data_IF_038284361073
#
_entry.id   IF_038284361073
#
_cell.length_a   1.000
_cell.length_b   1.000
_cell.length_c   1.000
_cell.angle_alpha   90.00
_cell.angle_beta   90.00
_cell.angle_gamma   90.00
#
_symmetry.space_group_name_H-M   'P 1'
#
loop_
_entity.id
_entity.type
_entity.pdbx_description
1 polymer ?
#
# COMPACT_ATOMS: atom_id res chain seq x y z
N UNK A 1 -33.99 8.98 -26.76
CA UNK A 1 -33.36 8.15 -25.99
C UNK A 1 -32.44 7.79 -26.93
N UNK A 2 -30.92 7.39 -25.71
CA UNK A 2 -29.89 7.19 -26.01
C UNK A 2 -29.30 5.18 -26.73
N UNK A 3 -29.05 5.23 -27.27
CA UNK A 3 -28.68 3.52 -27.72
C UNK A 3 -27.62 3.20 -27.05
N UNK A 4 -27.44 1.98 -26.90
CA UNK A 4 -25.97 1.76 -26.10
C UNK A 4 -25.55 0.46 -27.43
N UNK A 5 -24.44 0.78 -27.79
CA UNK A 5 -23.74 -0.22 -28.88
C UNK A 5 -22.34 -0.32 -27.93
N UNK A 6 -22.07 -1.91 -28.39
CA UNK A 6 -20.53 -2.10 -28.08
C UNK A 6 -20.30 -2.81 -29.26
N UNK A 7 -18.57 -2.01 -29.43
CA UNK A 7 -17.62 -2.71 -30.62
C UNK A 7 -16.43 -3.36 -29.57
N UNK A 8 -15.96 -4.60 -30.24
CA UNK A 8 -14.75 -5.27 -30.06
C UNK A 8 -13.86 -5.27 -31.26
N UNK A 9 -12.47 -4.82 -30.99
CA UNK A 9 -11.30 -5.25 -32.64
C UNK A 9 -11.09 -6.56 -32.10
N UNK A 10 -11.45 -7.42 -31.43
CA UNK A 10 -10.56 -8.67 -31.29
C UNK A 10 -11.84 -9.69 -31.68
N UNK A 11 -13.25 -9.25 -31.16
CA UNK A 11 -14.17 -10.73 -31.32
C UNK A 11 -15.17 -10.38 -31.82
N UNK A 12 -15.11 -8.93 -32.24
CA UNK A 12 -16.58 -8.03 -33.10
C UNK A 12 -16.57 -8.64 -34.31
N UNK A 13 -17.45 -8.81 -35.29
CA UNK A 13 -17.67 -9.49 -36.33
C UNK A 13 -18.59 -7.39 -37.29
N UNK A 14 -18.59 -7.14 -38.17
CA UNK A 14 -19.12 -6.01 -38.83
C UNK A 14 -19.78 -6.40 -39.43
N UNK A 15 -20.08 -7.84 -40.26
CA UNK A 15 -20.74 -8.64 -41.08
C UNK A 15 -22.33 -8.84 -40.75
N UNK A 16 -22.02 -9.66 -39.32
CA UNK A 16 -22.37 -10.52 -38.47
C UNK A 16 -22.99 -9.74 -36.81
N UNK A 17 -22.69 -8.83 -36.69
CA UNK A 17 -22.54 -8.38 -34.93
C UNK A 17 -23.92 -7.53 -34.98
N UNK A 18 -24.63 -7.24 -34.21
CA UNK A 18 -25.63 -6.07 -33.99
C UNK A 18 -25.58 -5.27 -32.82
N UNK A 19 -24.43 -5.16 -32.60
CA UNK A 19 -24.06 -3.97 -31.48
C UNK A 19 -24.32 -4.40 -30.20
N UNK A 20 -24.76 -5.78 -29.87
CA UNK A 20 -25.08 -5.65 -28.80
C UNK A 20 -23.87 -6.46 -27.77
N UNK A 21 -23.61 -6.37 -26.07
CA UNK A 21 -22.84 -6.78 -25.67
C UNK A 21 -22.08 -7.88 -25.99
N UNK A 22 -23.08 -9.34 -26.48
CA UNK A 22 -22.57 -10.68 -26.68
C UNK A 22 -22.77 -10.74 -27.94
N UNK A 23 -22.90 -9.85 -28.83
CA UNK A 23 -22.30 -9.97 -30.36
C UNK A 23 -22.14 -8.41 -30.86
N UNK A 24 -21.04 -8.06 -31.10
CA UNK A 24 -20.37 -6.84 -30.80
C UNK A 24 -20.14 -6.18 -32.11
N UNK A 25 -20.29 -4.92 -33.07
CA UNK A 25 -19.49 -4.90 -33.98
C UNK A 25 -17.96 -5.29 -33.66
N UNK A 26 -16.99 -5.09 -34.70
CA UNK A 26 -15.59 -5.07 -34.91
C UNK A 26 -15.23 -3.43 -34.89
N UNK A 27 -15.42 -2.92 -35.53
CA UNK A 27 -14.46 -1.32 -36.25
C UNK A 27 -15.68 -0.51 -35.61
N UNK A 28 -15.20 1.09 -35.02
CA UNK A 28 -15.76 2.02 -35.01
C UNK A 28 -15.90 2.41 -36.73
N UNK A 29 -15.25 2.53 -37.32
CA UNK A 29 -15.58 2.87 -39.09
C UNK A 29 -16.72 2.21 -39.76
N UNK A 30 -17.40 1.09 -39.40
CA UNK A 30 -17.92 0.11 -39.57
C UNK A 30 -19.37 0.96 -39.02
N UNK A 31 -19.34 0.78 -37.95
CA UNK A 31 -20.24 1.15 -37.01
C UNK A 31 -21.29 2.71 -37.52
N UNK A 32 -19.77 3.77 -37.66
CA UNK A 32 -20.34 4.95 -37.91
C UNK A 32 -20.71 5.00 -38.79
N UNK A 33 -20.39 5.00 -40.00
CA UNK A 33 -20.40 4.69 -41.81
C UNK A 33 -21.99 4.01 -42.10
N UNK A 34 -22.28 2.84 -41.43
CA UNK A 34 -23.23 1.84 -42.34
C UNK A 34 -24.81 1.93 -40.81
N UNK A 35 -23.97 2.33 -39.90
CA UNK A 35 -25.46 2.07 -38.49
C UNK A 35 -25.20 3.91 -37.82
N UNK A 36 -24.46 4.02 -37.43
CA UNK A 36 -24.97 5.56 -36.43
C UNK A 36 -25.65 6.22 -37.49
N UNK A 37 -25.07 6.83 -38.72
CA UNK A 37 -25.62 7.88 -39.62
C UNK A 37 -27.19 7.75 -40.19
N UNK A 38 -27.49 6.95 -40.18
CA UNK A 38 -28.90 6.34 -40.71
C UNK A 38 -30.31 7.52 -39.71
N UNK A 39 -29.43 7.20 -38.52
CA UNK A 39 -30.71 7.58 -37.59
C UNK A 39 -30.42 9.09 -37.02
N UNK A 40 -29.86 9.45 -36.86
CA UNK A 40 -28.43 10.88 -36.38
C UNK A 40 -29.67 11.14 -35.09
N UNK A 41 -29.19 9.95 -34.26
CA UNK A 41 -29.30 9.64 -32.97
C UNK A 41 -28.33 9.93 -32.05
N UNK A 42 -28.71 9.52 -30.40
CA UNK A 42 -27.76 9.59 -29.43
C UNK A 42 -27.48 8.12 -29.39
N UNK A 43 -25.78 7.80 -28.92
CA UNK A 43 -25.88 6.63 -29.40
C UNK A 43 -24.54 6.75 -27.60
N UNK A 44 -24.68 5.56 -26.47
CA UNK A 44 -23.43 5.58 -26.12
C UNK A 44 -22.90 4.11 -26.33
N UNK A 45 -21.06 4.74 -27.04
CA UNK A 45 -20.29 3.48 -27.62
C UNK A 45 -19.22 2.45 -27.01
N UNK A 46 -19.43 1.21 -26.39
CA UNK A 46 -18.67 0.71 -26.01
C UNK A 46 -17.39 0.20 -26.11
N UNK A 47 -16.53 0.82 -26.42
CA UNK A 47 -15.17 0.34 -26.66
C UNK A 47 -14.44 -0.96 -25.86
N UNK A 48 -14.34 -1.89 -26.01
CA UNK A 48 -13.93 -3.32 -25.37
C UNK A 48 -12.59 -2.98 -25.41
N UNK A 49 -11.09 -3.73 -25.10
CA UNK A 49 -10.19 -3.42 -25.14
C UNK A 49 -9.34 -3.75 -26.36
N UNK A 50 -8.81 -2.73 -27.38
CA UNK A 50 -8.15 -3.03 -28.35
C UNK A 50 -8.58 -1.44 -28.63
N UNK A 51 -7.49 -1.71 -30.22
CA UNK A 51 -7.01 -0.07 -30.87
C UNK A 51 -7.84 -0.31 -32.17
N UNK A 52 -8.78 0.93 -32.34
CA UNK A 52 -9.90 1.44 -33.16
C UNK A 52 -9.12 1.93 -34.06
N UNK A 53 -9.15 1.92 -35.37
CA UNK A 53 -8.36 3.08 -35.84
C UNK A 53 -9.12 3.97 -36.70
N UNK A 54 -8.86 5.06 -36.87
CA UNK A 54 -9.85 6.07 -37.94
C UNK A 54 -9.09 6.14 -38.76
N UNK A 55 -8.99 5.95 -39.91
CA UNK A 55 -8.71 6.04 -41.68
C UNK A 55 -8.94 6.70 -42.35
N UNK A 56 -10.64 7.04 -42.10
CA UNK A 56 -11.83 8.48 -43.05
C UNK A 56 -11.33 9.72 -42.35
N UNK A 57 -10.96 10.51 -43.31
CA UNK A 57 -11.15 12.23 -42.84
C UNK A 57 -12.72 12.65 -42.95
N UNK A 58 -13.67 12.23 -42.78
CA UNK A 58 -15.00 12.21 -43.21
C UNK A 58 -15.61 11.84 -41.55
N UNK A 59 -15.19 10.77 -41.51
CA UNK A 59 -15.94 10.15 -40.62
C UNK A 59 -16.89 10.29 -39.30
N UNK A 60 -17.20 11.30 -38.86
CA UNK A 60 -17.99 12.46 -37.92
C UNK A 60 -18.11 13.51 -38.32
N UNK A 61 -18.25 14.06 -39.72
CA UNK A 61 -18.37 15.45 -40.40
C UNK A 61 -19.66 15.08 -41.11
N UNK A 62 -20.23 13.80 -41.53
CA UNK A 62 -21.43 13.13 -41.68
C UNK A 62 -22.74 13.18 -40.94
N UNK A 63 -22.38 13.76 -39.61
CA UNK A 63 -23.70 13.48 -38.98
C UNK A 63 -24.55 14.74 -38.42
N UNK A 64 -25.40 14.47 -38.77
CA UNK A 64 -25.96 17.00 -38.94
C UNK A 64 -26.31 17.07 -37.73
N UNK A 65 -26.87 15.79 -36.55
CA UNK A 65 -27.20 16.13 -35.22
C UNK A 65 -27.33 15.08 -34.50
N UNK A 66 -27.61 15.19 -32.76
CA UNK A 66 -27.30 14.21 -31.97
C UNK A 66 -25.86 14.28 -31.33
N UNK A 67 -25.77 12.78 -31.11
CA UNK A 67 -24.62 12.63 -30.04
C UNK A 67 -23.76 11.21 -30.47
N UNK A 68 -22.81 11.29 -30.34
CA UNK A 68 -21.70 10.05 -30.07
C UNK A 68 -21.09 9.68 -28.90
N UNK A 69 -21.08 8.85 -28.15
CA UNK A 69 -20.56 9.06 -26.24
C UNK A 69 -19.25 7.39 -26.77
N UNK A 70 -18.38 7.23 -26.61
CA UNK A 70 -17.48 6.22 -26.78
C UNK A 70 -16.73 6.66 -25.79
N UNK A 71 -17.02 5.01 -24.86
CA UNK A 71 -16.66 4.94 -23.48
C UNK A 71 -15.67 3.65 -23.59
N UNK A 72 -14.09 3.90 -23.18
CA UNK A 72 -13.31 2.71 -23.44
C UNK A 72 -13.69 1.84 -21.66
N UNK A 73 -13.76 0.23 -22.38
CA UNK A 73 -13.71 -0.70 -21.24
C UNK A 73 -12.99 -0.98 -20.67
N UNK A 74 -11.60 -0.62 -20.43
CA UNK A 74 -10.45 -0.59 -20.13
C UNK A 74 -8.81 0.38 -20.41
N UNK A 75 -8.27 0.17 -19.82
CA UNK A 75 -6.80 1.23 -19.78
C UNK A 75 -6.52 0.76 -21.14
N UNK A 76 -6.56 -0.65 -22.07
CA UNK A 76 -5.75 -0.91 -22.59
C UNK A 76 -6.96 -0.70 -23.77
N UNK A 77 -7.73 0.09 -24.07
CA UNK A 77 -8.60 0.73 -25.17
C UNK A 77 -8.00 2.30 -25.84
N UNK A 78 -7.73 1.75 -26.90
CA UNK A 78 -7.41 3.24 -28.05
C UNK A 78 -8.14 3.06 -29.34
N UNK A 79 -8.01 4.99 -29.49
CA UNK A 79 -8.76 5.37 -30.81
C UNK A 79 -7.38 5.61 -31.61
N UNK A 80 -7.38 5.42 -32.58
CA UNK A 80 -5.90 5.56 -33.09
C UNK A 80 -6.05 6.46 -34.20
N UNK A 81 -6.11 7.78 -34.17
CA UNK A 81 -5.81 8.66 -35.29
C UNK A 81 -5.00 8.42 -36.26
N UNK A 82 -5.34 8.06 -37.67
CA UNK A 82 -3.89 7.75 -38.69
C UNK A 82 -4.26 8.64 -39.62
N UNK A 83 -5.13 9.86 -39.36
CA UNK A 83 -5.54 10.64 -40.75
C UNK A 83 -5.72 12.15 -40.35
N UNK A 84 -5.79 12.83 -40.92
CA UNK A 84 -6.03 14.29 -40.78
C UNK A 84 -7.70 14.37 -41.25
N UNK A 85 -8.36 15.50 -40.42
CA UNK A 85 -9.80 15.50 -40.63
C UNK A 85 -10.22 17.22 -41.24
N UNK A 86 -10.34 17.30 -42.65
CA UNK A 86 -10.69 18.05 -43.28
C UNK A 86 -9.81 19.37 -42.88
N UNK A 87 -8.72 18.84 -43.52
CA UNK A 87 -7.50 19.64 -43.64
C UNK A 87 -7.09 20.76 -43.66
N UNK A 88 -6.82 21.92 -43.30
CA UNK A 88 -6.87 23.57 -44.05
C UNK A 88 -8.49 23.63 -43.82
N UNK A 89 -9.19 22.99 -43.73
CA UNK A 89 -10.41 23.75 -43.76
C UNK A 89 -11.17 23.28 -42.63
N UNK A 90 -12.18 23.67 -42.80
CA UNK A 90 -13.61 23.26 -41.26
C UNK A 90 -15.03 22.20 -42.17
N UNK A 91 -15.15 21.00 -41.64
CA UNK A 91 -16.38 19.90 -41.71
C UNK A 91 -17.19 19.52 -40.52
N UNK A 92 -17.95 19.65 -41.07
CA UNK A 92 -19.25 18.79 -40.12
C UNK A 92 -20.06 19.57 -40.06
N UNK A 93 -20.96 19.68 -38.60
CA UNK A 93 -22.30 20.13 -38.54
C UNK A 93 -22.58 20.52 -36.82
N UNK A 94 -22.89 21.94 -36.50
CA UNK A 94 -22.55 22.33 -35.41
C UNK A 94 -23.81 21.41 -34.38
N UNK A 95 -24.65 20.77 -34.58
CA UNK A 95 -25.76 20.19 -33.86
C UNK A 95 -25.55 18.98 -33.17
N UNK A 96 -24.15 18.52 -33.93
CA UNK A 96 -23.53 16.90 -33.40
C UNK A 96 -22.27 17.21 -32.19
N UNK A 97 -22.76 16.27 -31.43
CA UNK A 97 -22.18 16.14 -30.47
C UNK A 97 -21.34 14.74 -30.32
N UNK A 98 -19.69 15.05 -29.96
CA UNK A 98 -18.70 13.51 -30.16
C UNK A 98 -18.31 13.65 -28.65
N UNK A 99 -18.04 12.79 -27.76
CA UNK A 99 -17.58 12.39 -26.81
C UNK A 99 -16.62 11.76 -26.54
N UNK A 100 -15.22 11.81 -26.45
CA UNK A 100 -14.29 10.66 -26.27
C UNK A 100 -14.10 10.43 -24.86
N UNK A 101 -14.49 9.40 -24.28
CA UNK A 101 -13.96 9.15 -22.73
C UNK A 101 -13.78 7.77 -22.16
N UNK A 102 -13.27 7.87 -21.33
CA UNK A 102 -12.17 6.44 -20.78
C UNK A 102 -11.42 5.89 -21.35
N UNK A 103 -10.58 6.63 -22.22
CA UNK A 103 -9.31 5.52 -23.01
C UNK A 103 -8.47 6.58 -23.47
N UNK A 104 -7.66 5.82 -24.46
CA UNK A 104 -6.47 6.42 -24.90
C UNK A 104 -6.78 7.01 -26.68
N UNK A 105 -6.74 8.17 -27.01
CA UNK A 105 -6.56 8.42 -27.89
C UNK A 105 -5.30 9.41 -28.32
N UNK A 106 -5.20 8.82 -29.41
CA UNK A 106 -3.72 8.98 -29.69
C UNK A 106 -3.63 9.39 -31.70
N UNK A 107 -2.66 10.09 -31.90
CA UNK A 107 -2.75 10.65 -33.12
C UNK A 107 -1.59 10.37 -33.90
N UNK A 108 -1.05 9.58 -34.72
CA UNK A 108 0.23 9.32 -35.83
C UNK A 108 0.99 10.52 -36.02
N UNK A 109 2.36 10.31 -35.29
CA UNK A 109 3.28 11.53 -35.60
C UNK A 109 4.04 12.33 -35.85
N UNK A 110 3.23 11.59 -37.72
CA UNK A 110 4.34 12.04 -38.74
C UNK A 110 2.76 12.48 -39.92
N UNK A 111 1.85 12.72 -38.94
CA UNK A 111 0.82 13.69 -39.40
C UNK A 111 1.20 15.40 -39.45
N UNK A 112 1.76 15.80 -40.18
CA UNK A 112 2.41 17.21 -40.24
C UNK A 112 1.58 18.79 -40.96
N UNK A 113 0.45 18.28 -41.58
CA UNK A 113 -0.23 19.08 -42.54
C UNK A 113 -0.82 19.71 -41.38
N UNK A 114 -0.95 21.36 -41.77
CA UNK A 114 -1.57 22.49 -40.99
C UNK A 114 -2.94 22.24 -40.66
N UNK A 115 -3.21 22.27 -39.73
CA UNK A 115 -4.66 22.62 -38.87
C UNK A 115 -5.13 21.37 -39.32
N UNK A 116 -4.95 20.15 -38.70
CA UNK A 116 -4.59 18.82 -38.92
C UNK A 116 -6.26 18.31 -38.78
N UNK A 117 -7.27 19.12 -37.78
CA UNK A 117 -8.72 18.17 -37.56
C UNK A 117 -9.09 20.12 -37.34
N UNK A 118 -10.05 19.88 -38.48
CA UNK A 118 -10.71 21.18 -38.76
C UNK A 118 -12.47 20.56 -38.53
N UNK A 119 -12.92 20.98 -37.67
CA UNK A 119 -14.28 20.58 -37.51
C UNK A 119 -15.18 21.32 -36.65
N UNK A 120 -16.55 21.25 -37.44
CA UNK A 120 -17.83 22.08 -37.00
C UNK A 120 -18.42 21.36 -36.32
N UNK A 121 -17.92 20.58 -34.89
CA UNK A 121 -18.98 19.77 -34.13
C UNK A 121 -18.43 19.93 -32.59
N UNK A 122 -19.40 19.58 -31.88
CA UNK A 122 -18.80 19.58 -30.09
C UNK A 122 -17.90 18.52 -30.29
N UNK A 123 -16.95 18.32 -29.96
CA UNK A 123 -15.78 17.45 -29.37
C UNK A 123 -15.17 17.66 -27.99
N UNK A 124 -15.80 16.69 -27.58
CA UNK A 124 -15.15 16.29 -25.81
C UNK A 124 -14.61 15.48 -25.76
N UNK A 125 -13.38 15.20 -24.47
CA UNK A 125 -13.06 14.52 -23.74
C UNK A 125 -13.16 14.49 -22.56
N UNK A 126 -13.11 13.09 -21.72
CA UNK A 126 -13.50 13.06 -20.76
C UNK A 126 -12.41 11.90 -20.38
N UNK A 127 -11.41 12.45 -19.18
CA UNK A 127 -10.59 10.80 -18.76
C UNK A 127 -9.47 10.36 -19.82
N UNK A 128 -9.27 11.22 -20.84
CA UNK A 128 -9.04 10.62 -22.08
C UNK A 128 -6.77 10.51 -21.93
N UNK A 129 -5.80 9.76 -22.25
CA UNK A 129 -5.14 10.29 -22.11
C UNK A 129 -4.10 10.00 -23.90
N UNK A 130 -3.45 10.99 -23.88
CA UNK A 130 -2.73 11.35 -24.99
C UNK A 130 -1.48 10.62 -24.89
N UNK A 131 -1.30 9.84 -25.30
CA UNK A 131 0.19 9.26 -25.21
C UNK A 131 0.98 10.04 -26.13
N UNK A 132 0.71 10.12 -27.33
CA UNK A 132 1.09 10.78 -28.52
C UNK A 132 0.38 11.58 -29.66
N UNK A 133 0.60 12.39 -29.80
CA UNK A 133 0.30 13.47 -30.71
C UNK A 133 1.11 13.98 -31.75
N UNK A 134 1.10 14.64 -33.46
CA UNK A 134 2.15 15.10 -33.99
C UNK A 134 2.69 16.26 -33.59
N UNK A 135 3.31 17.40 -33.82
CA UNK A 135 4.20 18.36 -33.74
C UNK A 135 3.10 18.78 -35.20
N UNK A 136 2.54 20.24 -34.75
CA UNK A 136 2.00 21.12 -35.67
C UNK A 136 2.51 22.30 -36.20
N UNK A 137 2.25 23.47 -36.87
CA UNK A 137 2.97 24.48 -36.99
C UNK A 137 2.04 25.58 -37.25
N UNK A 138 0.43 24.89 -36.99
CA UNK A 138 -0.60 25.98 -36.94
C UNK A 138 -1.82 25.07 -35.87
N UNK A 139 -2.25 24.09 -36.39
CA UNK A 139 -2.79 23.06 -35.00
C UNK A 139 -3.35 21.88 -35.44
N UNK A 140 -2.88 21.04 -34.29
CA UNK A 140 -3.52 19.51 -34.43
C UNK A 140 -5.34 19.52 -34.19
N UNK A 141 -5.79 20.35 -33.22
CA UNK A 141 -6.81 20.22 -33.32
C UNK A 141 -7.85 21.81 -33.53
N UNK A 142 -8.30 22.46 -34.23
CA UNK A 142 -9.30 23.58 -35.16
C UNK A 142 -10.71 23.38 -34.53
N UNK A 143 -11.09 23.94 -33.48
CA UNK A 143 -12.39 24.13 -33.62
C UNK A 143 -13.08 25.58 -33.89
N UNK A 144 -14.08 25.10 -34.76
CA UNK A 144 -14.93 25.79 -35.26
C UNK A 144 -16.26 26.38 -34.09
N UNK A 145 -16.74 25.30 -33.64
CA UNK A 145 -17.67 25.30 -32.91
C UNK A 145 -17.50 25.35 -30.56
N UNK A 146 -17.09 24.22 -30.14
CA UNK A 146 -16.33 23.69 -28.87
C UNK A 146 -15.76 22.63 -28.93
N UNK A 147 -15.04 22.89 -27.80
CA UNK A 147 -14.12 21.56 -27.35
C UNK A 147 -13.62 21.70 -25.84
N UNK A 148 -14.24 20.73 -24.63
CA UNK A 148 -14.24 20.51 -24.19
C UNK A 148 -13.34 19.21 -23.59
N UNK A 149 -11.71 19.51 -22.96
CA UNK A 149 -11.34 18.67 -22.24
C UNK A 149 -11.01 18.60 -20.67
N UNK A 150 -11.42 17.28 -19.72
CA UNK A 150 -11.72 17.15 -18.66
C UNK A 150 -10.98 15.88 -18.22
N UNK A 151 -10.78 16.56 -17.03
CA UNK A 151 -9.53 14.78 -16.51
C UNK A 151 -8.77 14.38 -17.26
N UNK A 152 -8.10 15.13 -18.89
CA UNK A 152 -7.33 14.43 -19.47
C UNK A 152 -6.01 14.78 -19.23
N UNK A 153 -4.83 13.38 -19.77
CA UNK A 153 -3.30 13.81 -19.49
C UNK A 153 -3.08 13.74 -20.78
N UNK A 154 -1.87 14.84 -21.41
CA UNK A 154 -1.10 15.09 -22.67
C UNK A 154 0.48 14.64 -22.20
N UNK A 155 0.83 13.52 -22.70
CA UNK A 155 2.11 13.08 -21.98
C UNK A 155 3.49 13.59 -22.87
N UNK A 156 3.10 14.08 -24.28
CA UNK A 156 4.31 14.39 -24.78
C UNK A 156 3.92 16.22 -25.42
N UNK A 157 5.33 16.60 -25.35
CA UNK A 157 5.42 17.76 -25.45
C UNK A 157 5.36 18.59 -26.74
N UNK A 158 4.67 17.92 -27.82
CA UNK A 158 4.49 18.64 -29.04
C UNK A 158 4.10 20.00 -28.94
N UNK A 159 3.73 20.68 -30.07
CA UNK A 159 3.47 22.35 -30.37
C UNK A 159 1.92 21.72 -31.00
N UNK A 160 1.54 23.16 -31.04
CA UNK A 160 0.46 24.02 -31.16
C UNK A 160 -0.70 22.93 -31.36
N UNK A 161 -1.37 22.38 -30.29
CA UNK A 161 -2.62 21.35 -29.76
C UNK A 161 -3.32 21.77 -30.55
N UNK A 162 -4.24 23.31 -29.56
CA UNK A 162 -4.91 23.29 -29.47
C UNK A 162 -5.13 24.98 -30.66
N UNK A 163 -5.76 25.19 -31.16
CA UNK A 163 -6.60 26.79 -31.41
C UNK A 163 -8.06 26.70 -32.02
N UNK A 164 -8.43 27.87 -31.36
CA UNK A 164 -9.68 28.61 -31.58
C UNK A 164 -9.70 28.86 -33.01
N UNK A 165 -10.89 28.93 -33.80
CA UNK A 165 -11.13 29.58 -34.77
C UNK A 165 -12.73 30.41 -34.52
N UNK A 166 -13.09 31.46 -34.01
CA UNK A 166 -14.25 31.71 -33.32
C UNK A 166 -15.17 30.89 -32.54
N UNK A 167 -14.53 30.31 -32.07
CA UNK A 167 -15.05 29.22 -31.47
C UNK A 167 -14.86 29.38 -29.32
N UNK A 168 -14.95 28.42 -28.85
CA UNK A 168 -14.86 28.21 -27.62
C UNK A 168 -13.66 26.53 -27.12
N UNK A 169 -12.86 26.92 -26.58
CA UNK A 169 -12.06 25.86 -26.29
C UNK A 169 -11.95 25.65 -25.23
N UNK A 170 -12.01 24.57 -24.03
CA UNK A 170 -11.77 24.28 -22.42
C UNK A 170 -11.31 23.52 -22.15
N UNK A 171 -10.34 23.86 -21.43
CA UNK A 171 -9.51 22.46 -20.75
C UNK A 171 -9.60 22.92 -19.15
N UNK A 172 -10.26 21.52 -18.52
CA UNK A 172 -10.59 21.75 -16.65
C UNK A 172 -9.85 20.98 -16.28
N UNK A 173 -8.95 20.64 -15.08
CA UNK A 173 -8.81 19.73 -13.82
C UNK A 173 -7.93 18.56 -14.67
N UNK A 174 -7.01 18.80 -15.72
CA UNK A 174 -6.26 17.92 -17.10
C UNK A 174 -4.56 18.45 -16.47
N UNK A 175 -3.52 17.52 -16.82
CA UNK A 175 -2.31 17.34 -16.97
C UNK A 175 -1.25 17.44 -17.82
N UNK A 176 -0.47 17.92 -17.99
CA UNK A 176 0.38 17.54 -19.25
C UNK A 176 0.70 19.20 -20.36
N UNK A 177 1.13 18.65 -21.49
CA UNK A 177 1.33 19.55 -22.53
C UNK A 177 0.53 19.67 -23.39
N UNK A 178 -0.54 20.67 -22.98
CA UNK A 178 -1.60 21.01 -23.87
C UNK A 178 -1.05 22.35 -24.22
N UNK A 179 -0.33 22.77 -25.56
CA UNK A 179 -0.12 23.79 -26.22
C UNK A 179 -0.89 24.58 -27.56
N UNK A 180 -0.61 25.60 -27.41
CA UNK A 180 -1.47 26.70 -28.07
C UNK A 180 -1.28 26.66 -29.46
N UNK A 181 -1.84 26.62 -30.21
CA UNK A 181 -1.52 26.64 -31.34
C UNK A 181 -1.92 28.72 -32.59
N UNK A 182 -1.76 28.50 -33.54
CA UNK A 182 -1.74 29.74 -34.25
C UNK A 182 -3.10 30.75 -33.76
N UNK A 183 -3.06 31.91 -33.76
CA UNK A 183 -3.51 32.73 -32.66
C UNK A 183 -4.24 32.31 -31.69
N UNK A 184 -3.35 31.90 -30.79
CA UNK A 184 -4.22 31.18 -29.33
C UNK A 184 -3.47 31.61 -28.57
N UNK A 185 -3.79 31.64 -27.04
CA UNK A 185 -2.81 32.04 -26.67
C UNK A 185 -3.50 30.98 -25.06
N UNK A 186 -2.85 30.62 -24.21
CA UNK A 186 -3.21 29.53 -23.09
C UNK A 186 -4.30 30.06 -22.35
N UNK A 187 -4.54 31.23 -21.93
CA UNK A 187 -5.64 32.03 -21.36
C UNK A 187 -7.19 31.62 -22.27
N UNK A 188 -6.89 31.52 -23.55
CA UNK A 188 -8.06 31.42 -24.55
C UNK A 188 -8.79 29.48 -23.91
N UNK A 189 -8.15 28.94 -23.63
CA UNK A 189 -8.59 27.63 -23.23
C UNK A 189 -8.26 27.13 -21.61
N UNK A 190 -7.54 27.50 -21.20
CA UNK A 190 -6.99 27.08 -19.93
C UNK A 190 -7.95 27.32 -18.42
N UNK A 191 -9.19 27.26 -18.78
CA UNK A 191 -10.11 27.62 -17.30
C UNK A 191 -10.01 27.17 -16.10
N UNK A 192 -9.17 26.76 -15.15
CA UNK A 192 -8.81 26.31 -14.25
C UNK A 192 -8.53 24.63 -13.90
N UNK A 193 -8.00 24.20 -12.61
CA UNK A 193 -7.75 23.13 -12.12
C UNK A 193 -6.50 22.28 -12.60
N UNK A 194 -6.03 22.95 -14.20
CA UNK A 194 -5.01 22.19 -14.67
C UNK A 194 -3.36 22.68 -13.78
N UNK A 195 -2.77 21.57 -14.30
CA UNK A 195 -1.29 21.01 -14.22
C UNK A 195 -0.61 21.13 -16.03
N UNK A 196 -0.31 21.95 -16.40
CA UNK A 196 0.64 22.79 -17.29
C UNK A 196 1.95 22.22 -17.42
N UNK A 197 2.12 21.82 -18.30
CA UNK A 197 4.12 21.49 -18.38
C UNK A 197 4.43 20.25 -17.27
N UNK A 198 3.97 19.09 -16.57
CA UNK A 198 4.06 18.27 -16.21
C UNK A 198 3.14 17.41 -16.29
N UNK A 199 3.77 15.98 -16.02
CA UNK A 199 3.37 14.88 -15.95
C UNK A 199 3.47 13.38 -14.90
N UNK A 200 4.02 14.19 -13.57
CA UNK A 200 4.25 13.70 -12.52
C UNK A 200 3.44 13.32 -11.76
N UNK A 201 2.76 11.93 -11.71
CA UNK A 201 1.78 11.69 -10.67
C UNK A 201 0.55 11.82 -12.11
N UNK A 202 0.49 11.75 -13.34
CA UNK A 202 -0.68 12.23 -14.06
C UNK A 202 -1.77 10.89 -13.54
N UNK A 203 -1.12 9.61 -13.47
CA UNK A 203 -2.79 8.82 -13.39
C UNK A 203 -3.91 9.45 -12.19
N UNK A 204 -3.12 10.13 -11.29
CA UNK A 204 -4.09 10.47 -10.30
C UNK A 204 -5.70 11.61 -11.01
N UNK A 205 -5.00 12.13 -12.44
CA UNK A 205 -6.25 12.67 -12.90
C UNK A 205 -7.11 12.17 -13.64
N UNK A 206 -6.89 10.83 -14.12
CA UNK A 206 -7.49 10.02 -14.85
C UNK A 206 -8.31 9.73 -13.84
N UNK A 207 -8.10 9.15 -12.23
CA UNK A 207 -9.06 8.51 -11.55
C UNK A 207 -9.52 9.18 -11.02
N UNK A 208 -10.06 10.57 -11.46
CA UNK A 208 -11.20 11.70 -10.54
C UNK A 208 -12.31 11.66 -11.97
N UNK A 209 -13.41 12.11 -11.42
CA UNK A 209 -14.36 12.74 -12.41
C UNK A 209 -15.36 11.42 -12.74
N UNK A 210 -16.59 11.92 -13.55
CA UNK A 210 -17.37 10.90 -14.18
C UNK A 210 -17.25 10.16 -14.77
N UNK A 211 -15.92 9.52 -15.32
CA UNK A 211 -15.02 8.82 -16.24
C UNK A 211 -13.96 8.29 -15.87
N UNK A 212 -13.91 8.61 -14.08
CA UNK A 212 -12.58 7.80 -14.05
C UNK A 212 -12.38 6.51 -14.38
N UNK A 213 -10.85 6.35 -14.48
CA UNK A 213 -10.32 4.91 -14.98
C UNK A 213 -10.15 4.01 -13.49
N UNK A 214 -10.84 2.57 -13.84
CA UNK A 214 -10.70 2.18 -12.94
C UNK A 214 -9.28 1.34 -13.13
N UNK A 215 -8.60 1.06 -11.85
CA UNK A 215 -7.93 0.35 -11.39
C UNK A 215 -7.97 -1.49 -11.69
N UNK A 216 -6.97 -1.77 -12.45
CA UNK A 216 -6.94 -3.36 -12.16
C UNK A 216 -6.59 -3.47 -10.58
N UNK A 217 -7.36 -4.37 -9.82
CA UNK A 217 -7.28 -4.48 -8.29
C UNK A 217 -6.41 -5.93 -8.83
N UNK A 218 -5.53 -6.49 -8.04
CA UNK A 218 -5.02 -8.00 -8.13
C UNK A 218 -5.40 -8.51 -6.40
N UNK A 219 -5.41 -9.94 -6.12
CA UNK A 219 -5.18 -10.39 -4.98
C UNK A 219 -4.23 -11.72 -5.70
N UNK A 220 -3.58 -11.90 -3.93
CA UNK A 220 -2.57 -13.43 -4.85
C UNK A 220 -3.35 -14.37 -3.74
N UNK A 221 -3.56 -15.50 -4.75
CA UNK A 221 -4.40 -16.97 -4.15
C UNK A 221 -3.14 -17.68 -3.92
N UNK A 222 -2.98 -17.74 -1.88
CA UNK A 222 -1.78 -18.58 -1.59
C UNK A 222 -2.08 -19.40 -0.23
N UNK A 223 -1.87 -20.54 -0.38
CA UNK A 223 -2.86 -21.37 1.08
C UNK A 223 -4.15 -21.36 0.36
N UNK A 224 -4.81 -21.62 -0.39
CA UNK A 224 -5.81 -21.43 -0.16
C UNK A 224 -6.69 -20.08 0.01
N UNK A 225 -6.04 -19.01 0.09
CA UNK A 225 -6.45 -17.96 0.72
C UNK A 225 -5.94 -16.72 0.13
N UNK A 226 -7.13 -15.60 -0.77
CA UNK A 226 -7.02 -14.45 -1.20
C UNK A 226 -5.87 -13.72 -0.56
N UNK A 227 -5.09 -13.28 -0.76
CA UNK A 227 -4.37 -12.33 0.09
C UNK A 227 -3.98 -10.89 -0.40
N UNK A 228 -3.93 -10.15 -0.28
CA UNK A 228 -3.04 -9.13 0.04
C UNK A 228 -1.48 -8.46 0.35
N UNK A 229 -0.78 -7.88 -0.46
CA UNK A 229 0.40 -7.26 -0.02
C UNK A 229 0.42 -6.11 0.72
N UNK A 230 0.74 -6.07 1.92
CA UNK A 230 0.71 -4.43 2.73
C UNK A 230 1.68 -3.48 2.47
N UNK A 231 3.12 -4.22 1.95
CA UNK A 231 3.89 -3.31 2.37
C UNK A 231 5.09 -3.49 3.52
N UNK A 232 6.13 -2.69 4.10
CA UNK A 232 6.24 -2.30 4.89
C UNK A 232 6.27 -2.03 5.94
N UNK A 233 5.28 -2.32 7.47
CA UNK A 233 5.30 -1.52 8.91
C UNK A 233 6.31 -1.94 9.55
N UNK A 234 6.77 -0.51 9.97
CA UNK A 234 7.79 -0.53 10.68
C UNK A 234 7.96 -0.71 12.16
N UNK A 235 8.87 -1.70 12.56
CA UNK A 235 8.98 -2.40 13.90
C UNK A 235 8.16 -1.15 15.04
N UNK A 236 7.35 -1.46 16.12
CA UNK A 236 7.27 -1.13 17.49
C UNK A 236 8.34 -1.45 18.28
N UNK A 237 8.68 -0.23 19.24
CA UNK A 237 10.01 -0.20 20.01
C UNK A 237 9.43 -0.74 21.35
N UNK A 238 10.56 -1.83 21.47
CA UNK A 238 10.04 -2.45 22.74
C UNK A 238 9.31 -1.73 23.78
N UNK A 239 8.36 -1.84 24.93
CA UNK A 239 8.16 -1.07 25.85
C UNK A 239 8.10 -1.62 27.15
N UNK A 240 7.81 -1.24 27.95
CA UNK A 240 7.46 -1.87 29.47
C UNK A 240 5.75 -1.85 30.21
N UNK A 241 5.60 -2.84 30.36
CA UNK A 241 4.17 -2.53 30.87
C UNK A 241 3.87 -1.42 31.62
N UNK A 242 2.91 -1.06 31.96
CA UNK A 242 1.81 -0.24 32.25
C UNK A 242 1.97 -0.03 34.19
N UNK A 243 1.24 -1.12 33.77
CA UNK A 243 0.98 -1.41 35.30
C UNK A 243 1.41 -2.76 35.96
N UNK A 244 1.48 -2.89 37.19
CA UNK A 244 2.28 -4.28 37.43
C UNK A 244 2.13 -5.73 36.96
N UNK A 245 2.52 -6.32 36.55
CA UNK A 245 1.97 -7.94 35.90
C UNK A 245 1.72 -8.56 36.80
N UNK A 246 2.02 -8.33 38.22
CA UNK A 246 1.41 -9.70 39.37
C UNK A 246 -0.10 -9.57 39.75
N UNK A 247 -1.07 -10.06 39.36
CA UNK A 247 -2.27 -9.63 39.72
C UNK A 247 -2.61 -9.46 41.46
N UNK A 248 -3.55 -8.73 41.32
CA UNK A 248 -4.01 -8.55 42.82
C UNK A 248 -4.42 -9.96 43.88
N UNK A 249 -3.72 -9.82 44.28
CA UNK A 249 -3.60 -11.48 44.96
C UNK A 249 -4.60 -11.28 46.38
N UNK A 250 -5.46 -12.59 46.37
CA UNK A 250 -6.27 -12.97 47.47
C UNK A 250 -5.91 -14.29 48.37
N UNK A 251 -4.74 -14.76 48.33
CA UNK A 251 -4.16 -15.76 48.47
C UNK A 251 -2.37 -16.05 48.01
N UNK A 252 -1.90 -16.44 48.72
CA UNK A 252 -0.49 -16.99 48.45
C UNK A 252 -0.70 -17.74 47.01
N UNK A 253 -1.67 -17.91 46.39
CA UNK A 253 -1.46 -19.20 44.93
C UNK A 253 -2.49 -18.56 43.97
N UNK A 254 -3.75 -17.23 44.65
CA UNK A 254 -4.73 -17.27 43.75
C UNK A 254 -4.73 -15.81 43.81
N UNK A 255 -4.91 -15.10 41.91
CA UNK A 255 -5.54 -15.77 41.12
C UNK A 255 -4.43 -16.71 40.57
N UNK A 256 -3.11 -16.42 40.25
CA UNK A 256 -2.12 -17.11 39.76
C UNK A 256 -0.50 -16.92 40.14
N UNK A 257 0.42 -17.69 39.75
CA UNK A 257 1.61 -17.52 40.51
C UNK A 257 1.60 -17.89 42.16
N UNK A 258 3.11 -17.73 42.75
CA UNK A 258 2.87 -18.02 44.08
C UNK A 258 3.49 -16.73 44.94
N UNK A 259 3.17 -15.77 46.04
CA UNK A 259 3.83 -15.39 46.71
C UNK A 259 4.22 -16.11 47.91
N UNK A 260 5.57 -15.17 48.13
CA UNK A 260 6.31 -16.22 49.73
C UNK A 260 6.92 -15.50 50.39
N UNK A 261 7.34 -16.22 51.52
CA UNK A 261 8.03 -15.44 52.56
C UNK A 261 8.19 -16.01 53.60
N UNK A 262 10.16 -16.19 54.13
CA UNK A 262 11.10 -16.80 55.17
C UNK A 262 10.10 -16.52 56.58
N UNK A 263 9.74 -14.82 56.82
CA UNK A 263 8.27 -14.41 57.97
C UNK A 263 6.92 -14.72 57.49
N UNK A 264 6.28 -14.77 58.71
CA UNK A 264 4.86 -14.72 58.27
C UNK A 264 4.22 -15.31 56.95
N UNK A 265 4.60 -16.75 56.29
CA UNK A 265 4.72 -17.04 55.45
C UNK A 265 3.25 -17.05 54.89
N UNK A 266 2.18 -17.41 55.42
CA UNK A 266 0.51 -17.42 55.11
C UNK A 266 -0.07 -16.08 54.17
N UNK A 267 0.98 -14.59 55.10
CA UNK A 267 0.25 -13.44 54.94
C UNK A 267 1.38 -13.00 53.67
N UNK A 268 2.02 -13.46 52.64
CA UNK A 268 2.74 -12.92 51.91
C UNK A 268 1.62 -12.36 50.68
N UNK A 269 1.02 -13.04 50.18
CA UNK A 269 0.03 -12.29 49.18
C UNK A 269 -0.33 -10.86 49.50
N UNK A 270 -0.18 -10.04 51.04
CA UNK A 270 -0.88 -8.87 51.47
C UNK A 270 0.04 -8.15 50.32
N UNK A 271 1.43 -8.18 50.24
CA UNK A 271 2.53 -7.13 49.43
C UNK A 271 1.71 -7.21 47.68
N UNK A 272 0.91 -7.94 47.10
CA UNK A 272 0.34 -8.38 45.62
C UNK A 272 -1.26 -8.06 45.91
N UNK A 273 -1.82 -7.80 46.66
CA UNK A 273 -3.01 -8.04 47.16
C UNK A 273 -4.11 -6.48 46.44
N UNK A 274 -3.36 -5.59 45.96
CA UNK A 274 -3.52 -3.95 45.55
C UNK A 274 -4.23 -2.76 46.56
N UNK A 275 -4.37 -3.65 48.10
CA UNK A 275 -4.46 -2.32 49.04
C UNK A 275 -3.39 -2.08 49.79
N UNK A 276 -3.45 -0.56 49.27
CA UNK A 276 -2.24 -0.02 49.94
C UNK A 276 -2.18 0.55 51.67
N UNK A 277 -3.13 0.09 52.02
CA UNK A 277 -3.57 0.19 53.62
C UNK A 277 -3.51 -1.61 54.40
N UNK A 278 -2.89 -2.61 53.44
CA UNK A 278 -2.81 -3.87 53.96
C UNK A 278 -1.45 -4.12 54.24
N UNK A 279 -0.89 -3.78 55.40
CA UNK A 279 0.49 -3.89 55.57
C UNK A 279 0.68 -5.49 55.69
N UNK A 280 1.90 -6.12 54.81
CA UNK A 280 2.69 -7.32 55.51
C UNK A 280 2.91 -7.50 56.67
N UNK A 281 2.29 -8.52 57.85
CA UNK A 281 2.67 -8.05 59.13
C UNK A 281 3.82 -8.70 59.45
N UNK A 282 4.91 -8.07 59.83
CA UNK A 282 5.91 -8.41 59.87
C UNK A 282 6.15 -8.39 62.19
N UNK A 283 6.56 -9.53 62.51
CA UNK A 283 6.88 -8.70 63.76
C UNK A 283 7.69 -8.35 64.64
N UNK A 284 7.35 -7.71 65.60
CA UNK A 284 8.55 -6.65 66.81
C UNK A 284 9.95 -6.74 66.64
N UNK A 285 10.86 -6.12 65.98
CA UNK A 285 11.97 -6.29 66.10
C UNK A 285 12.46 -7.08 65.15
N UNK A 286 11.64 -7.44 64.09
CA UNK A 286 12.40 -7.94 62.79
C UNK A 286 12.68 -7.05 61.89
N UNK A 287 14.23 -7.03 61.47
CA UNK A 287 14.95 -6.15 60.64
C UNK A 287 14.97 -7.27 58.75
N UNK A 288 15.28 -8.44 59.54
CA UNK A 288 15.51 -9.07 58.00
C UNK A 288 14.26 -10.06 57.26
N UNK A 289 13.80 -9.86 56.24
CA UNK A 289 13.16 -10.81 55.86
C UNK A 289 13.69 -10.41 54.07
N UNK A 290 12.54 -12.16 53.40
CA UNK A 290 12.41 -12.34 52.45
C UNK A 290 11.29 -12.18 52.17
N UNK A 291 10.96 -11.86 51.16
CA UNK A 291 9.67 -12.07 50.45
C UNK A 291 9.44 -11.66 48.98
N UNK A 292 8.60 -12.53 48.38
CA UNK A 292 8.50 -12.34 46.93
C UNK A 292 7.28 -13.22 45.81
N UNK A 293 7.70 -12.91 44.46
CA UNK A 293 6.53 -13.66 43.97
C UNK A 293 7.52 -15.10 42.69
N UNK A 294 6.51 -15.60 42.67
CA UNK A 294 6.83 -16.92 41.93
C UNK A 294 6.13 -16.70 40.33
N UNK A 295 6.65 -16.93 39.17
CA UNK A 295 5.57 -16.73 37.90
C UNK A 295 5.64 -17.78 37.62
N UNK A 296 5.11 -18.37 36.41
CA UNK A 296 4.27 -19.12 36.04
C UNK A 296 5.47 -19.67 34.88
N UNK A 297 6.22 -18.19 34.60
CA UNK A 297 7.28 -18.97 33.30
C UNK A 297 8.50 -17.64 33.43
N UNK A 298 9.53 -17.88 32.86
CA UNK A 298 10.17 -16.45 33.29
C UNK A 298 9.72 -15.61 32.23
N UNK A 299 9.72 -14.07 33.15
CA UNK A 299 9.40 -13.32 32.65
C UNK A 299 11.20 -11.94 33.14
N UNK A 300 10.90 -10.85 32.13
CA UNK A 300 12.03 -10.04 32.95
C UNK A 300 11.33 -8.67 33.35
N UNK A 301 11.71 -8.45 34.60
CA UNK A 301 10.95 -7.38 34.84
C UNK A 301 12.55 -6.14 35.02
N UNK A 302 12.04 -5.33 34.76
CA UNK A 302 12.74 -3.61 34.55
C UNK A 302 12.28 -3.19 34.89
N UNK A 303 11.35 -2.73 35.89
CA UNK A 303 11.46 -1.65 37.60
C UNK A 303 10.24 -2.59 37.76
N UNK A 304 10.72 -1.90 39.15
CA UNK A 304 9.55 -2.75 40.69
C UNK A 304 9.14 -1.67 41.44
N UNK A 305 8.32 -1.61 41.56
CA UNK A 305 7.46 -0.32 42.86
C UNK A 305 7.44 -0.68 44.14
N UNK A 306 7.79 -0.04 44.92
CA UNK A 306 7.61 -0.23 46.75
C UNK A 306 6.99 0.38 47.09
N UNK A 307 5.64 0.45 47.82
CA UNK A 307 4.75 1.22 48.72
C UNK A 307 4.96 0.54 50.06
N UNK A 308 5.28 1.82 51.19
CA UNK A 308 5.48 1.54 52.85
C UNK A 308 5.39 3.02 53.34
N UNK A 309 4.88 2.70 54.62
CA UNK A 309 5.20 3.55 55.57
C UNK A 309 6.20 4.92 55.94
N UNK A 310 5.96 6.34 56.24
CA UNK A 310 6.82 6.87 56.26
C UNK A 310 7.48 6.86 57.22
N UNK A 311 7.39 6.06 58.31
CA UNK A 311 8.18 5.85 59.53
C UNK A 311 8.94 4.28 59.68
N UNK A 312 8.18 3.47 59.11
CA UNK A 312 8.44 1.92 59.04
C UNK A 312 8.79 1.31 58.30
N UNK A 313 9.11 2.28 57.14
CA UNK A 313 9.54 1.76 55.77
C UNK A 313 10.68 0.81 55.57
N UNK A 314 10.65 0.17 54.59
CA UNK A 314 12.04 -0.84 54.43
C UNK A 314 13.05 1.12 53.90
N UNK A 315 14.65 0.69 54.49
CA UNK A 315 15.53 1.30 54.49
C UNK A 315 16.85 1.19 53.26
N UNK A 316 16.96 -0.39 53.60
CA UNK A 316 18.12 -0.94 52.84
C UNK A 316 17.77 -2.04 52.46
N UNK A 317 17.69 -2.79 51.19
CA UNK A 317 17.52 -4.04 50.30
C UNK A 317 18.26 -4.41 49.20
N UNK A 318 17.72 -5.82 48.66
CA UNK A 318 18.43 -5.92 47.27
C UNK A 318 17.30 -6.70 46.68
N UNK A 319 16.86 -6.23 45.25
CA UNK A 319 15.84 -6.63 44.47
C UNK A 319 16.74 -7.81 44.01
N UNK A 320 16.34 -9.49 44.05
CA UNK A 320 16.76 -10.41 43.00
C UNK A 320 15.92 -11.32 42.16
N UNK A 321 16.81 -11.57 41.58
CA UNK A 321 16.09 -12.92 40.85
C UNK A 321 16.79 -14.29 40.25
N UNK A 322 15.84 -15.19 40.32
CA UNK A 322 16.43 -16.41 40.44
C UNK A 322 15.35 -17.37 39.67
N UNK A 323 15.78 -18.47 38.92
CA UNK A 323 15.39 -19.78 38.16
C UNK A 323 15.05 -20.74 38.83
N UNK A 324 16.23 -20.72 39.35
CA UNK A 324 15.67 -22.65 40.75
C UNK A 324 15.21 -22.18 41.65
N UNK A 325 15.24 -20.88 42.58
CA UNK A 325 15.10 -20.97 43.32
C UNK A 325 15.83 -21.17 44.51
N UNK A 326 16.93 -21.51 44.31
CA UNK A 326 17.86 -21.49 45.26
C UNK A 326 18.89 -20.60 44.94
N UNK A 327 19.59 -20.40 43.69
CA UNK A 327 20.88 -19.05 43.31
C UNK A 327 20.13 -18.25 43.38
N UNK A 328 20.29 -17.01 43.96
CA UNK A 328 19.61 -15.58 43.84
C UNK A 328 20.76 -14.27 43.12
N UNK A 329 20.38 -13.85 42.17
CA UNK A 329 20.97 -12.99 41.49
C UNK A 329 21.03 -11.04 41.39
N UNK A 330 21.59 -10.88 42.51
CA UNK A 330 21.30 -9.10 42.71
C UNK A 330 21.10 -8.54 41.36
N UNK A 331 19.56 -8.03 41.26
CA UNK A 331 19.20 -7.28 40.01
C UNK A 331 19.66 -5.71 40.72
N UNK A 332 19.17 -5.32 41.85
CA UNK A 332 19.32 -3.93 42.03
C UNK A 332 19.69 -4.14 43.73
N UNK A 333 20.28 -2.50 44.06
CA UNK A 333 20.58 -2.75 46.20
C UNK A 333 20.16 -1.40 45.87
N UNK A 334 19.79 -0.82 47.06
CA UNK A 334 19.05 -0.12 47.87
C UNK A 334 19.41 -0.14 48.96
N UNK A 335 20.21 1.37 49.60
CA UNK A 335 19.99 1.60 51.02
C UNK A 335 19.96 3.56 51.48
N UNK A 336 19.81 3.49 52.69
CA UNK A 336 19.46 5.01 53.01
C UNK A 336 18.13 5.37 52.86
N UNK A 337 17.43 4.51 52.14
CA UNK A 337 16.04 4.64 52.04
C UNK A 337 15.16 5.12 52.73
N UNK A 338 14.02 6.18 52.64
CA UNK A 338 13.06 6.88 53.37
C UNK A 338 12.09 7.25 52.71
N UNK A 339 10.81 7.15 53.65
CA UNK A 339 9.17 7.37 52.96
C UNK A 339 8.37 8.69 53.26
N UNK A 340 7.76 8.52 52.48
CA UNK A 340 6.39 9.87 52.67
C UNK A 340 5.08 8.99 52.82
N UNK A 341 4.15 9.34 53.50
CA UNK A 341 3.13 8.80 53.41
C UNK A 341 2.39 8.23 52.17
N UNK A 342 1.50 7.01 52.35
CA UNK A 342 1.47 6.57 50.70
C UNK A 342 2.14 6.74 49.73
N UNK A 343 3.19 7.35 49.98
CA UNK A 343 3.89 6.79 48.45
C UNK A 343 4.60 5.75 47.86
N UNK A 344 4.46 5.56 46.59
CA UNK A 344 4.85 4.58 45.66
C UNK A 344 6.09 5.42 45.28
N UNK A 345 7.41 4.20 44.95
CA UNK A 345 8.67 4.55 44.92
C UNK A 345 9.38 3.49 43.68
N UNK A 346 9.59 4.10 42.53
CA UNK A 346 9.74 3.16 41.35
C UNK A 346 11.34 3.06 40.87
N UNK A 347 11.51 1.80 40.97
CA UNK A 347 13.17 1.67 40.68
C UNK A 347 13.47 1.09 39.65
N UNK A 348 14.72 1.53 38.85
CA UNK A 348 14.54 0.77 37.66
C UNK A 348 16.26 0.00 37.31
N UNK A 349 15.91 -1.64 37.13
CA UNK A 349 17.07 -2.32 37.14
C UNK A 349 18.01 -1.89 36.05
N UNK A 350 18.93 -1.88 36.29
CA UNK A 350 20.31 -1.63 35.16
C UNK A 350 20.29 -3.13 34.06
N UNK A 351 20.58 -4.12 35.15
CA UNK A 351 21.07 -5.64 34.74
C UNK A 351 20.01 -6.18 34.66
N UNK A 352 18.62 -5.97 34.16
CA UNK A 352 17.21 -7.02 34.04
C UNK A 352 17.98 -7.95 32.97
N UNK A 353 17.38 -9.44 33.61
CA UNK A 353 17.07 -10.79 32.76
C UNK A 353 16.06 -11.17 33.23
N UNK A 354 15.68 -12.38 32.39
CA UNK A 354 14.41 -13.32 32.74
C UNK A 354 14.69 -14.52 33.78
N UNK A 355 13.72 -13.97 34.71
CA UNK A 355 13.13 -15.04 36.17
C UNK A 355 12.11 -15.89 35.95
N UNK A 356 12.37 -16.65 36.77
CA UNK A 356 10.90 -17.51 37.33
C UNK A 356 10.42 -16.51 38.37
N UNK A 357 11.50 -16.14 38.95
CA UNK A 357 11.21 -16.13 40.82
C UNK A 357 12.16 -14.77 41.05
N UNK A 358 11.29 -14.06 41.67
CA UNK A 358 11.77 -12.14 42.54
C UNK A 358 11.19 -11.77 43.67
N UNK A 359 12.59 -11.44 44.35
CA UNK A 359 12.31 -11.38 45.29
C UNK A 359 13.24 -9.91 45.92
N UNK A 360 12.35 -9.19 47.15
CA UNK A 360 12.94 -8.59 47.98
C UNK A 360 13.74 -9.00 48.98
N UNK A 361 14.77 -9.06 49.37
CA UNK A 361 15.98 -9.24 50.35
C UNK A 361 16.49 -7.99 51.41
N UNK A 362 15.53 -7.78 52.23
CA UNK A 362 16.02 -6.85 53.21
C UNK A 362 16.67 -7.19 54.36
N UNK A 363 17.53 -5.91 54.71
CA UNK A 363 17.90 -5.89 56.12
C UNK A 363 18.13 -5.13 57.08
N UNK A 364 16.90 -3.85 56.67
CA UNK A 364 17.03 -2.85 57.48
C UNK A 364 15.85 -2.13 57.01
N UNK A 365 15.24 -1.67 58.35
CA UNK A 365 14.20 -0.65 58.36
C UNK A 365 14.36 0.72 58.95
N UNK A 366 13.25 1.83 58.59
CA UNK A 366 14.08 3.47 59.07
C UNK A 366 13.79 3.27 60.77
N UNK A 367 13.01 2.15 60.87
CA UNK A 367 12.91 2.11 62.98
C UNK A 367 12.54 0.63 62.99
N UNK A 368 13.44 0.20 64.40
CA UNK A 368 13.64 -0.94 64.87
C UNK A 368 12.33 -1.68 65.51
N UNK A 369 11.57 -0.69 65.60
CA UNK A 369 10.42 -1.66 66.34
C UNK A 369 9.18 -2.37 65.08
N UNK A 370 9.19 -2.03 64.06
CA UNK A 370 8.22 -2.48 63.25
C UNK A 370 8.30 -2.14 61.77
N UNK A 371 7.94 -2.41 61.02
CA UNK A 371 8.02 -2.67 59.26
C UNK A 371 6.41 -2.97 59.06
N UNK A 372 5.95 -1.71 58.14
CA UNK A 372 4.70 -1.78 57.60
C UNK A 372 5.37 -1.28 55.85
N UNK A 373 5.29 -2.51 55.16
CA UNK A 373 5.38 -2.90 53.68
C UNK A 373 3.57 -3.25 53.00
N UNK A 374 3.63 -2.21 52.09
CA UNK A 374 2.02 -2.38 51.71
C UNK A 374 2.30 -3.34 50.61
N UNK A 375 2.82 -2.90 49.58
CA UNK A 375 2.29 -3.46 47.71
C UNK A 375 3.98 -3.48 47.31
N UNK A 376 4.34 -4.50 46.85
CA UNK A 376 5.71 -4.62 45.78
C UNK A 376 4.87 -5.47 44.24
N UNK A 377 5.55 -3.86 43.39
CA UNK A 377 5.00 -4.18 41.78
C UNK A 377 6.34 -4.52 41.00
N UNK A 378 5.84 -5.31 40.14
CA UNK A 378 6.99 -5.59 39.32
C UNK A 378 6.25 -5.34 38.02
N UNK A 379 7.23 -4.39 36.98
CA UNK A 379 6.54 -4.22 35.55
C UNK A 379 7.54 -4.72 34.43
N UNK A 380 6.78 -5.69 33.41
CA UNK A 380 7.72 -6.81 32.48
C UNK A 380 8.05 -5.69 31.47
N UNK A 381 9.73 -6.17 30.94
CA UNK A 381 9.80 -5.79 29.65
C UNK A 381 9.09 -6.52 28.67
N UNK A 382 8.32 -5.92 28.10
CA UNK A 382 7.34 -6.22 26.75
C UNK A 382 8.43 -6.58 25.42
N UNK A 383 8.77 -7.70 25.53
CA UNK A 383 9.41 -7.84 23.93
C UNK A 383 8.27 -7.71 22.85
N UNK A 384 7.77 -6.77 22.20
CA UNK A 384 6.68 -6.85 21.48
C UNK A 384 7.80 -7.63 20.26
N UNK A 385 7.40 -8.85 19.92
CA UNK A 385 8.08 -10.21 19.15
C UNK A 385 8.00 -9.08 17.54
N UNK A 386 8.76 -8.74 16.96
CA UNK A 386 8.72 -8.23 15.41
C UNK A 386 7.72 -9.58 14.90
N UNK A 387 6.66 -9.92 14.78
CA UNK A 387 5.92 -10.53 14.11
C UNK A 387 6.31 -10.73 12.81
N UNK A 388 7.17 -11.34 12.37
CA UNK A 388 7.63 -11.95 10.98
C UNK A 388 7.10 -10.93 9.90
N UNK A 389 7.39 -10.23 8.99
CA UNK A 389 6.92 -8.57 8.49
C UNK A 389 6.18 -9.47 7.84
N UNK A 390 4.84 -8.68 8.26
CA UNK A 390 3.14 -9.15 8.05
C UNK A 390 2.93 -8.42 6.53
N UNK A 391 3.91 -8.44 5.68
CA UNK A 391 3.61 -8.51 4.35
C UNK A 391 2.32 -8.63 3.68
N UNK A 392 1.45 -9.61 4.38
CA UNK A 392 0.43 -10.28 3.58
C UNK A 392 -0.65 -10.06 4.67
N UNK A 393 -1.79 -9.50 4.31
CA UNK A 393 -3.34 -10.23 5.17
C UNK A 393 -4.03 -10.70 4.08
N UNK A 394 -5.01 -11.32 5.07
CA UNK A 394 -5.68 -12.33 4.43
C UNK A 394 -6.97 -11.64 3.82
N UNK A 395 -7.52 -11.49 2.56
CA UNK A 395 -8.76 -10.92 2.05
C UNK A 395 -9.96 -11.59 2.34
N UNK A 396 -9.92 -12.74 1.92
CA UNK A 396 -11.15 -13.87 1.82
C UNK A 396 -10.54 -15.17 1.91
N UNK A 397 -10.95 -15.94 2.47
CA UNK A 397 -11.02 -17.60 1.98
C UNK A 397 -11.47 -18.20 1.18
N UNK A 398 -12.68 -17.86 0.56
CA UNK A 398 -13.35 -17.76 -0.64
C UNK A 398 -12.81 -16.65 -2.06
N UNK A 399 -13.44 -17.14 -2.96
CA UNK A 399 -13.35 -16.45 -4.56
C UNK A 399 -13.92 -14.94 -3.85
N UNK A 400 -13.37 -13.84 -3.68
CA UNK A 400 -13.80 -12.49 -3.34
C UNK A 400 -15.17 -11.86 -4.35
N UNK A 401 -16.28 -11.35 -3.80
CA UNK A 401 -16.87 -10.57 -4.59
C UNK A 401 -16.10 -9.17 -5.12
N UNK A 402 -17.20 -8.49 -6.09
CA UNK A 402 -16.37 -7.60 -6.81
C UNK A 402 -16.09 -6.41 -5.98
N UNK A 403 -17.24 -5.84 -4.93
CA UNK A 403 -17.23 -4.96 -4.04
C UNK A 403 -15.42 -5.08 -3.54
N UNK A 404 -15.45 -6.51 -2.60
CA UNK A 404 -14.39 -7.23 -1.96
C UNK A 404 -13.34 -6.95 -2.74
N UNK A 405 -13.08 -7.30 -3.99
CA UNK A 405 -11.65 -7.12 -4.89
C UNK A 405 -11.79 -5.72 -5.03
N UNK A 406 -12.24 -4.75 -5.29
CA UNK A 406 -12.41 -3.53 -5.75
C UNK A 406 -11.59 -2.45 -4.31
N UNK A 407 -12.71 -3.40 -3.36
CA UNK A 407 -12.13 -1.95 -2.35
C UNK A 407 -10.62 -2.82 -1.67
N UNK A 408 -10.42 -3.82 -1.50
CA UNK A 408 -9.40 -4.60 -0.78
C UNK A 408 -7.93 -4.89 -1.52
N UNK A 409 -8.40 -5.16 -2.98
CA UNK A 409 -7.29 -5.68 -3.99
C UNK A 409 -5.82 -4.34 -3.91
N UNK A 410 -4.82 -4.99 -4.35
CA UNK A 410 -4.07 -4.16 -4.42
C UNK A 410 -4.01 -3.63 -5.86
N UNK A 411 -3.42 -2.42 -6.21
CA UNK A 411 -3.68 -1.25 -7.59
C UNK A 411 -2.34 -1.72 -8.20
N UNK A 412 -1.28 -2.07 -7.50
CA UNK A 412 -0.09 -2.28 -8.05
C UNK A 412 0.72 -3.93 -7.19
N UNK A 413 1.63 -5.04 -8.29
CA UNK A 413 2.10 -5.91 -7.92
C UNK A 413 3.34 -5.48 -7.63
N UNK A 414 4.05 -4.27 -8.36
CA UNK A 414 5.48 -3.64 -7.74
C UNK A 414 5.35 -3.87 -6.54
N UNK A 415 6.50 -4.02 -5.36
CA UNK A 415 7.89 -4.58 -5.86
C UNK A 415 7.70 -6.07 -6.16
N UNK A 416 6.52 -6.80 -5.57
CA UNK A 416 6.89 -8.45 -6.01
C UNK A 416 7.20 -9.24 -7.00
N UNK A 417 6.70 -8.35 -7.97
CA UNK A 417 7.25 -9.15 -9.13
C UNK A 417 8.39 -8.68 -10.08
N UNK A 418 8.74 -7.54 -9.73
CA UNK A 418 9.70 -6.72 -10.39
C UNK A 418 11.20 -7.01 -10.31
N UNK A 419 11.42 -8.57 -11.25
CA UNK A 419 11.94 -8.82 -11.52
C UNK A 419 13.32 -8.55 -12.85
N UNK A 420 14.39 -8.85 -12.39
CA UNK A 420 15.20 -8.36 -13.19
C UNK A 420 16.40 -9.34 -13.51
N UNK A 421 16.45 -9.44 -14.84
CA UNK A 421 17.20 -10.93 -15.70
C UNK A 421 18.87 -10.21 -15.21
N UNK A 422 19.65 -10.68 -14.18
CA UNK A 422 20.58 -10.69 -13.75
C UNK A 422 21.44 -11.17 -14.34
N UNK A 423 22.68 -10.94 -15.12
CA UNK A 423 23.91 -11.71 -15.37
C UNK A 423 24.83 -12.05 -14.27
N UNK A 424 25.27 -12.66 -13.87
CA UNK A 424 26.50 -13.26 -12.83
C UNK A 424 27.65 -13.19 -13.69
N UNK A 425 28.59 -12.83 -12.79
CA UNK A 425 30.08 -12.62 -13.30
C UNK A 425 30.33 -14.32 -13.28
N UNK A 426 31.53 -14.57 -14.47
CA UNK A 426 32.34 -16.03 -14.38
C UNK A 426 32.78 -16.22 -13.37
N UNK A 427 32.18 -17.38 -12.49
CA UNK A 427 32.57 -18.04 -11.10
C UNK A 427 33.34 -18.90 -11.35
N UNK A 428 34.54 -19.22 -10.71
CA UNK A 428 35.37 -20.02 -10.74
C UNK A 428 35.23 -21.49 -10.30
N UNK A 429 34.91 -22.55 -10.85
CA UNK A 429 34.11 -24.14 -10.50
C UNK A 429 35.50 -24.55 -9.92
N UNK A 430 35.04 -25.50 -8.60
CA UNK A 430 35.80 -26.24 -8.42
C UNK A 430 35.67 -28.02 -9.07
N UNK A 431 36.83 -28.17 -8.79
CA UNK A 431 37.17 -29.51 -9.58
C UNK A 431 36.70 -30.39 -8.41
N UNK A 432 35.26 -31.23 -8.74
CA UNK A 432 34.80 -32.36 -7.74
C UNK A 432 34.98 -34.12 -8.60
N UNK A 433 35.82 -33.86 -9.69
CA UNK A 433 35.45 -35.31 -10.66
C UNK A 433 36.21 -36.61 -9.41
N UNK A 434 36.60 -36.10 -7.90
CA UNK A 434 36.88 -37.68 -7.25
C UNK A 434 35.56 -37.88 -6.91
N UNK A 435 34.34 -37.30 -7.09
CA UNK A 435 33.36 -38.14 -6.28
C UNK A 435 32.75 -39.26 -7.42
N UNK A 436 33.12 -39.24 -8.48
CA UNK A 436 33.00 -40.37 -9.78
C UNK A 436 33.84 -41.68 -9.65
N UNK A 437 34.63 -41.73 -8.73
CA UNK A 437 35.80 -42.56 -8.61
C UNK A 437 36.69 -42.94 -9.36
N UNK A 438 37.94 -43.54 -9.08
CA UNK A 438 39.28 -43.39 -10.09
C UNK A 438 39.42 -43.86 -11.58
N UNK A 439 38.13 -44.26 -12.52
CA UNK A 439 38.21 -44.53 -13.70
C UNK A 439 37.63 -43.86 -14.74
N UNK A 440 37.64 -42.81 -14.76
CA UNK A 440 36.98 -41.99 -16.13
C UNK A 440 37.37 -40.87 -16.49
N UNK A 441 37.76 -40.61 -18.14
CA UNK A 441 37.69 -39.50 -18.58
C UNK A 441 36.67 -38.13 -18.57
N UNK A 442 36.21 -38.53 -17.18
CA UNK A 442 34.79 -37.66 -17.36
C UNK A 442 35.57 -36.37 -15.39
N UNK A 443 35.11 -35.45 -16.28
CA UNK A 443 35.44 -34.02 -15.10
C UNK A 443 34.24 -33.64 -14.42
N UNK A 444 34.05 -33.57 -13.16
CA UNK A 444 33.24 -33.20 -12.66
C UNK A 444 33.38 -31.54 -12.08
N UNK A 445 32.54 -30.42 -12.55
CA UNK A 445 32.77 -29.42 -11.84
C UNK A 445 31.77 -28.83 -10.97
N UNK A 446 31.85 -27.81 -10.04
CA UNK A 446 30.74 -27.27 -8.99
C UNK A 446 30.57 -25.90 -8.60
N UNK A 447 29.66 -25.13 -8.14
CA UNK A 447 29.57 -23.85 -7.45
C UNK A 447 28.39 -23.81 -6.93
N UNK A 448 28.29 -22.92 -5.82
CA UNK A 448 27.03 -22.62 -5.21
C UNK A 448 25.97 -21.73 -5.93
N UNK A 449 25.14 -21.37 -6.12
CA UNK A 449 24.20 -20.27 -6.25
C UNK A 449 23.20 -19.67 -5.22
N UNK A 450 22.82 -18.71 -4.48
CA UNK A 450 21.92 -18.35 -3.83
C UNK A 450 20.40 -17.93 -4.30
N UNK A 451 19.88 -19.24 -4.46
CA UNK A 451 18.35 -19.56 -4.66
C UNK A 451 17.32 -18.73 -4.43
N UNK A 452 17.88 -18.34 -2.92
CA UNK A 452 16.68 -16.61 -2.75
C UNK A 452 16.99 -15.47 -2.85
N UNK A 453 18.29 -15.16 -3.45
CA UNK A 453 18.34 -14.01 -4.59
C UNK A 453 18.03 -14.61 -5.94
N UNK A 454 18.55 -14.74 -6.71
CA UNK A 454 18.55 -15.38 -8.14
C UNK A 454 17.69 -16.65 -8.23
N UNK A 455 16.68 -16.71 -8.02
CA UNK A 455 15.34 -17.30 -8.84
C UNK A 455 15.02 -17.69 -9.68
N UNK A 456 14.22 -18.56 -10.85
CA UNK A 456 14.95 -18.92 -12.11
C UNK A 456 16.23 -18.94 -12.63
N UNK A 457 17.04 -20.08 -12.68
CA UNK A 457 18.48 -19.96 -14.08
C UNK A 457 17.90 -20.10 -14.90
N UNK A 458 18.15 -19.07 -15.78
CA UNK A 458 17.43 -19.13 -17.62
C UNK A 458 18.73 -19.97 -18.50
N UNK A 459 19.80 -19.46 -18.12
CA UNK A 459 21.27 -19.47 -18.95
C UNK A 459 22.67 -20.34 -18.18
N UNK A 460 22.56 -21.23 -18.51
CA UNK A 460 24.49 -21.35 -17.92
C UNK A 460 25.60 -21.70 -19.09
N UNK A 461 26.75 -21.07 -18.87
CA UNK A 461 27.70 -20.81 -20.06
C UNK A 461 28.67 -21.46 -19.07
N UNK A 462 29.53 -22.01 -19.38
CA UNK A 462 30.93 -23.01 -19.32
C UNK A 462 31.91 -22.09 -20.01
N UNK A 463 32.92 -21.51 -19.39
CA UNK A 463 34.21 -21.01 -20.48
C UNK A 463 35.18 -21.65 -20.05
N UNK A 464 35.96 -22.39 -20.70
CA UNK A 464 37.31 -23.28 -20.80
C UNK A 464 38.51 -21.74 -20.92
N UNK A 465 38.99 -21.76 -19.74
CA UNK A 465 40.19 -21.02 -20.00
C UNK A 465 41.58 -21.91 -20.04
#
# INVERSE_FOLDING_TARGET
>A
MTIDIYIDALKGNDSQGNGSSSNPYKTLEYFCNNIAIKNNGDYTVYLKKGTYEITSNNIFGQFVSGSLTFVGLGKKTEILQKTGMYINTVGGHANFTLNITKCRYNILTDLTSHNLMGFNWSWNFYNVLFEYTPNNSYSVFSSATSMTIRNCVKLTSTTSFLRKNSSTISVYDSMGYFTSGYSTSQSDWDKGGNTIGSISDYERILKKGLYKWETDKTLILHDSKYKKYNGYIPSVPPSVSKNTIIPAMTSNTSPTGEAFSNKNPESAFRLFDGNYSSAYPMSYRQQDAIIGYNFMKEVKIVKYGIICAKYYGLSAWKFEGSSDGVNWTTLDSQTGQSWNEGGEKIYTITSANYYERYRINFSKTQNFESTSFYELKMYEYIEEIPSIPYYWSTVSSTLPNSTEFIEKGMDNLSPLFDRTLTTLESMEMTNKSEILGASGNVKVFSKTIDLKKYFDIKKVRAVVK
#
